data_IF_033322320494
#
_entry.id   IF_033322320494
#
_cell.length_a   1.000
_cell.length_b   1.000
_cell.length_c   1.000
_cell.angle_alpha   90.00
_cell.angle_beta   90.00
_cell.angle_gamma   90.00
#
_symmetry.space_group_name_H-M   'P 1'
#
loop_
_entity.id
_entity.type
_entity.pdbx_description
1 polymer ?
#
# COMPACT_ATOMS: atom_id res chain seq x y z
N UNK A 1 -32.40 -11.02 10.86
CA UNK A 1 -31.59 -12.86 11.58
C UNK A 1 -30.15 -12.89 11.66
N UNK A 2 -29.59 -12.03 12.64
CA UNK A 2 -29.09 -12.31 14.18
C UNK A 2 -28.63 -13.12 13.89
N UNK A 3 -27.07 -12.60 14.20
CA UNK A 3 -25.84 -13.00 15.14
C UNK A 3 -24.84 -12.14 14.60
N UNK A 4 -24.81 -11.12 14.77
CA UNK A 4 -23.37 -10.32 15.53
C UNK A 4 -23.42 -9.42 16.92
N UNK A 5 -23.55 -9.88 17.59
CA UNK A 5 -23.38 -9.92 19.42
C UNK A 5 -22.69 -10.75 19.74
N UNK A 6 -21.00 -10.55 19.87
CA UNK A 6 -20.29 -10.67 21.13
C UNK A 6 -18.86 -10.42 20.78
N UNK A 7 -18.14 -9.46 21.94
CA UNK A 7 -16.64 -9.42 21.31
C UNK A 7 -16.29 -10.02 22.22
N UNK A 8 -15.34 -10.05 21.71
CA UNK A 8 -14.33 -10.90 22.22
C UNK A 8 -12.67 -9.64 22.66
N UNK A 9 -12.30 -9.66 23.25
CA UNK A 9 -11.44 -9.12 23.65
C UNK A 9 -9.92 -9.78 23.76
N UNK A 10 -8.38 -9.21 23.34
CA UNK A 10 -7.20 -9.59 23.26
C UNK A 10 -6.57 -10.40 23.76
N UNK A 11 -7.03 -11.55 24.62
CA UNK A 11 -6.68 -12.36 25.32
C UNK A 11 -6.48 -13.95 24.70
N UNK A 12 -7.03 -14.45 24.08
CA UNK A 12 -7.40 -15.92 23.84
C UNK A 12 -6.89 -16.02 23.41
N UNK A 13 -6.02 -15.57 22.39
CA UNK A 13 -4.67 -16.60 21.34
C UNK A 13 -3.50 -16.98 22.04
N UNK A 14 -3.44 -16.24 23.25
CA UNK A 14 -2.12 -16.79 23.73
C UNK A 14 -2.11 -18.27 24.80
N UNK A 15 -3.64 -18.30 25.46
CA UNK A 15 -3.67 -19.64 26.12
C UNK A 15 -3.63 -20.87 25.06
N UNK A 16 -3.75 -20.75 23.57
CA UNK A 16 -3.94 -21.91 22.85
C UNK A 16 -2.44 -22.39 22.46
N UNK A 17 -1.67 -21.45 22.03
CA UNK A 17 -0.12 -21.67 22.23
C UNK A 17 0.36 -22.71 23.23
N UNK A 18 0.32 -22.11 24.66
CA UNK A 18 0.77 -22.74 25.18
C UNK A 18 0.31 -23.93 25.94
N UNK A 19 -0.53 -24.42 25.30
CA UNK A 19 -1.05 -26.12 25.65
C UNK A 19 -0.48 -27.25 24.69
N UNK A 20 -0.42 -27.01 23.30
CA UNK A 20 0.66 -27.54 22.40
C UNK A 20 1.98 -27.98 22.91
N UNK A 21 2.86 -27.47 23.57
CA UNK A 21 3.91 -27.05 24.02
C UNK A 21 4.10 -28.50 25.03
N UNK A 22 3.24 -28.72 25.60
CA UNK A 22 3.11 -29.57 27.09
C UNK A 22 2.71 -31.08 26.74
N UNK A 23 2.66 -31.58 25.11
CA UNK A 23 1.82 -32.77 24.90
C UNK A 23 3.20 -33.92 24.61
N UNK A 24 4.31 -33.08 24.25
CA UNK A 24 5.48 -33.89 23.36
C UNK A 24 6.17 -34.28 24.86
N UNK A 25 6.03 -34.53 25.93
CA UNK A 25 7.05 -35.00 27.35
C UNK A 25 6.41 -36.49 27.39
N UNK A 26 6.24 -37.24 26.97
CA UNK A 26 6.36 -38.86 27.60
C UNK A 26 6.51 -39.87 26.89
N UNK A 27 7.73 -40.75 27.31
CA UNK A 27 7.65 -42.24 26.81
C UNK A 27 8.21 -42.57 25.76
N UNK A 28 9.92 -42.64 25.47
CA UNK A 28 9.99 -43.85 25.31
C UNK A 28 11.29 -44.71 25.71
N UNK A 29 11.97 -45.87 25.85
CA UNK A 29 12.45 -46.57 26.94
C UNK A 29 14.12 -46.41 26.28
N UNK A 30 15.20 -46.47 27.21
CA UNK A 30 16.73 -47.03 26.70
C UNK A 30 16.90 -48.63 27.16
N UNK A 31 17.62 -48.70 25.86
CA UNK A 31 18.90 -50.05 26.23
C UNK A 31 20.18 -49.65 25.92
N UNK A 32 20.77 -49.93 26.66
CA UNK A 32 22.50 -50.50 27.08
C UNK A 32 23.33 -50.19 26.00
N UNK A 33 24.55 -49.26 26.43
CA UNK A 33 25.72 -48.91 25.26
C UNK A 33 26.50 -50.40 25.27
N UNK A 34 27.05 -50.04 23.28
CA UNK A 34 28.03 -50.63 23.00
C UNK A 34 29.21 -49.81 22.51
N UNK A 35 30.19 -49.06 23.23
CA UNK A 35 31.59 -48.57 23.01
C UNK A 35 31.86 -48.98 21.64
N UNK A 36 32.05 -48.31 20.71
CA UNK A 36 32.92 -48.41 19.58
C UNK A 36 34.06 -47.32 19.42
N UNK A 37 35.12 -47.03 19.61
CA UNK A 37 35.87 -46.20 19.40
C UNK A 37 36.08 -45.87 18.38
N UNK A 38 36.12 -44.43 18.42
CA UNK A 38 36.65 -43.96 16.69
C UNK A 38 37.62 -42.72 17.30
N UNK A 39 38.80 -42.51 16.36
CA UNK A 39 39.89 -41.68 16.90
C UNK A 39 39.44 -39.89 16.76
N UNK A 40 39.41 -39.22 17.31
CA UNK A 40 39.80 -37.87 17.46
C UNK A 40 40.31 -37.23 16.56
N UNK A 41 39.68 -36.69 15.31
CA UNK A 41 40.42 -35.24 14.52
C UNK A 41 41.67 -34.52 15.37
N UNK A 42 42.98 -34.55 15.09
CA UNK A 42 43.76 -33.88 15.54
C UNK A 42 43.02 -32.32 14.71
N UNK A 43 43.63 -31.16 16.28
CA UNK A 43 43.65 -29.57 15.77
C UNK A 43 44.34 -29.56 14.72
N UNK A 44 43.73 -29.00 13.20
CA UNK A 44 44.68 -28.37 12.62
C UNK A 44 44.37 -26.74 12.58
N UNK A 45 45.64 -25.92 12.90
CA UNK A 45 45.51 -24.55 12.70
C UNK A 45 44.94 -23.45 12.05
N UNK A 46 43.93 -22.22 12.34
CA UNK A 46 44.01 -21.41 11.51
C UNK A 46 45.09 -20.46 10.53
N UNK A 47 44.43 -19.68 8.99
CA UNK A 47 45.19 -19.49 8.58
C UNK A 47 45.92 -20.45 7.31
N UNK A 48 44.38 -20.38 6.42
CA UNK A 48 45.39 -20.27 4.70
C UNK A 48 43.58 -19.72 3.73
N UNK A 49 43.72 -19.13 3.31
CA UNK A 49 43.16 -18.64 2.08
C UNK A 49 42.24 -19.37 1.02
N UNK A 50 41.68 -19.89 1.25
CA UNK A 50 40.74 -20.88 0.48
C UNK A 50 41.49 -21.06 -0.54
N UNK A 51 42.25 -22.70 -1.21
CA UNK A 51 43.10 -22.55 -2.62
C UNK A 51 42.05 -22.10 -3.86
N UNK A 52 42.85 -22.36 -4.72
CA UNK A 52 41.31 -22.24 -6.05
C UNK A 52 41.08 -23.44 -6.52
N UNK A 53 41.71 -24.71 -6.12
CA UNK A 53 40.95 -26.27 -5.89
C UNK A 53 39.85 -26.18 -4.99
N UNK A 54 39.76 -25.44 -3.64
CA UNK A 54 39.06 -25.75 -2.99
C UNK A 54 37.58 -25.07 -3.59
N UNK A 55 38.08 -23.82 -3.69
CA UNK A 55 37.24 -23.70 -4.97
C UNK A 55 36.07 -24.37 -5.97
N UNK A 56 37.20 -24.73 -6.74
CA UNK A 56 36.54 -25.39 -8.16
C UNK A 56 35.83 -27.26 -7.53
N UNK A 57 36.66 -27.45 -6.43
CA UNK A 57 35.93 -28.46 -5.82
C UNK A 57 34.51 -28.12 -4.83
N UNK A 58 34.03 -27.11 -4.40
CA UNK A 58 32.72 -26.59 -3.91
C UNK A 58 31.91 -26.84 -5.01
N UNK A 59 32.11 -25.88 -6.18
CA UNK A 59 31.36 -25.83 -7.33
C UNK A 59 30.93 -27.14 -8.12
N UNK A 60 31.94 -27.60 -7.47
CA UNK A 60 31.42 -29.10 -8.57
C UNK A 60 30.72 -30.52 -7.51
N UNK A 61 30.63 -29.70 -6.27
CA UNK A 61 29.30 -30.76 -5.48
C UNK A 61 28.02 -30.11 -5.34
N UNK A 62 27.81 -28.78 -6.08
CA UNK A 62 26.82 -28.12 -5.34
C UNK A 62 25.52 -28.99 -6.07
N UNK A 63 24.71 -29.31 -5.16
CA UNK A 63 23.04 -30.03 -5.21
C UNK A 63 22.61 -28.97 -6.30
N UNK A 64 21.62 -29.38 -7.12
CA UNK A 64 21.00 -28.12 -8.26
C UNK A 64 20.19 -27.59 -7.86
N UNK A 65 19.77 -26.34 -7.88
CA UNK A 65 18.58 -25.83 -6.81
C UNK A 65 17.31 -26.92 -7.54
N UNK A 66 17.23 -27.17 -8.34
CA UNK A 66 15.97 -28.15 -8.40
C UNK A 66 15.87 -29.52 -7.37
N UNK A 67 16.94 -30.20 -6.94
CA UNK A 67 16.87 -31.25 -6.07
C UNK A 67 16.45 -30.73 -4.74
N UNK A 68 16.82 -29.47 -3.96
CA UNK A 68 16.05 -28.47 -3.23
C UNK A 68 14.59 -28.16 -3.37
N UNK A 69 13.56 -28.93 -4.44
CA UNK A 69 12.85 -28.18 -4.92
C UNK A 69 12.35 -26.51 -5.27
N UNK A 70 13.52 -26.28 -5.57
CA UNK A 70 13.80 -24.41 -5.95
C UNK A 70 13.50 -24.95 -7.58
N UNK A 71 13.46 -23.34 -8.26
CA UNK A 71 13.52 -23.16 -9.66
C UNK A 71 12.44 -23.40 -10.24
N UNK A 72 10.90 -23.30 -9.67
CA UNK A 72 10.13 -23.33 -10.73
C UNK A 72 9.83 -22.55 -11.48
N UNK A 73 8.81 -22.88 -12.92
CA UNK A 73 8.51 -21.89 -14.18
C UNK A 73 7.62 -20.54 -13.56
N UNK A 74 7.49 -20.26 -12.19
CA UNK A 74 7.10 -19.06 -11.15
C UNK A 74 7.96 -17.81 -11.47
N UNK A 75 7.64 -16.40 -11.55
CA UNK A 75 8.92 -15.81 -11.50
C UNK A 75 9.88 -15.64 -10.32
N UNK A 76 9.27 -16.30 -9.50
CA UNK A 76 10.39 -16.44 -8.50
C UNK A 76 11.55 -17.61 -8.56
N UNK A 77 10.73 -19.07 -9.15
CA UNK A 77 11.88 -19.59 -10.26
C UNK A 77 12.84 -19.19 -11.31
N UNK A 78 12.22 -18.55 -11.84
CA UNK A 78 13.27 -17.91 -12.82
C UNK A 78 14.27 -16.76 -12.18
N UNK A 79 14.08 -16.40 -10.84
CA UNK A 79 14.88 -15.90 -10.55
C UNK A 79 15.97 -16.77 -9.96
N UNK A 80 15.40 -17.68 -9.03
CA UNK A 80 16.27 -18.96 -8.54
C UNK A 80 17.18 -19.46 -9.89
N UNK A 81 16.88 -20.10 -10.87
CA UNK A 81 17.57 -20.00 -11.81
C UNK A 81 18.57 -19.48 -12.53
N UNK A 82 17.89 -17.98 -12.55
CA UNK A 82 18.70 -17.08 -13.25
C UNK A 82 20.45 -16.78 -12.29
N UNK A 83 19.62 -17.07 -10.54
CA UNK A 83 20.66 -16.64 -9.88
C UNK A 83 21.90 -17.99 -9.75
N UNK A 84 21.52 -19.05 -10.05
CA UNK A 84 22.81 -20.55 -10.12
C UNK A 84 23.27 -19.93 -11.22
N UNK A 85 22.59 -19.87 -12.11
CA UNK A 85 23.50 -19.71 -13.77
C UNK A 85 24.24 -18.98 -13.79
N UNK A 86 24.18 -18.09 -12.92
CA UNK A 86 25.37 -17.04 -12.56
C UNK A 86 26.01 -17.56 -11.63
N UNK A 87 26.08 -18.23 -11.13
CA UNK A 87 27.01 -19.19 -9.97
C UNK A 87 27.79 -20.12 -10.20
N UNK A 88 26.99 -21.32 -11.18
CA UNK A 88 27.35 -22.34 -11.50
C UNK A 88 28.29 -21.91 -12.97
N UNK A 89 27.58 -21.35 -14.13
CA UNK A 89 28.23 -21.17 -15.49
C UNK A 89 29.23 -19.74 -15.77
N UNK A 90 28.94 -19.12 -14.64
CA UNK A 90 29.68 -17.64 -14.94
C UNK A 90 30.95 -17.88 -13.51
N UNK A 91 30.63 -18.66 -12.78
CA UNK A 91 31.89 -18.88 -11.47
C UNK A 91 31.49 -17.72 -10.71
N UNK A 92 30.54 -17.08 -10.52
CA UNK A 92 30.75 -15.87 -9.60
C UNK A 92 30.34 -16.58 -8.51
N UNK A 93 31.09 -15.94 -7.10
CA UNK A 93 30.40 -16.12 -6.16
C UNK A 93 28.91 -15.87 -5.80
N UNK A 94 28.34 -16.23 -4.44
CA UNK A 94 26.71 -16.41 -4.63
C UNK A 94 26.52 -14.68 -4.61
N UNK A 95 27.23 -13.88 -3.67
CA UNK A 95 26.80 -12.47 -3.26
C UNK A 95 27.07 -11.46 -4.52
N UNK A 96 28.05 -12.17 -5.71
CA UNK A 96 28.37 -11.26 -6.75
C UNK A 96 27.27 -12.05 -7.61
N UNK A 97 26.59 -12.99 -8.09
CA UNK A 97 25.28 -13.30 -8.44
C UNK A 97 24.18 -12.38 -8.43
N UNK A 98 24.04 -12.52 -7.14
CA UNK A 98 23.14 -11.56 -6.44
C UNK A 98 22.80 -10.19 -7.38
N UNK A 99 24.28 -9.48 -6.95
CA UNK A 99 24.82 -8.01 -7.71
C UNK A 99 24.56 -8.29 -9.02
N UNK A 100 25.09 -9.03 -9.75
CA UNK A 100 24.97 -9.33 -11.25
C UNK A 100 23.72 -9.46 -11.71
N UNK A 101 23.18 -10.30 -11.22
CA UNK A 101 21.57 -10.86 -11.56
C UNK A 101 20.38 -9.56 -11.02
N UNK A 102 20.88 -8.74 -10.41
CA UNK A 102 19.93 -7.60 -10.11
C UNK A 102 20.24 -6.37 -10.92
N UNK A 103 21.60 -6.19 -11.25
CA UNK A 103 21.62 -5.45 -12.31
C UNK A 103 21.56 -5.56 -13.54
N UNK A 104 21.37 -7.20 -13.74
CA UNK A 104 20.91 -7.54 -15.58
C UNK A 104 19.42 -6.92 -15.63
N UNK A 105 18.44 -7.46 -14.28
CA UNK A 105 17.10 -7.32 -14.27
C UNK A 105 16.82 -5.89 -14.35
N UNK A 106 17.76 -4.89 -13.92
CA UNK A 106 17.42 -3.35 -13.45
C UNK A 106 17.73 -2.79 -14.89
N UNK A 107 18.68 -3.22 -15.79
CA UNK A 107 18.73 -3.20 -17.43
C UNK A 107 18.17 -3.40 -18.38
N UNK A 108 17.49 -4.94 -18.22
CA UNK A 108 16.09 -5.03 -19.03
C UNK A 108 14.73 -4.45 -19.05
N UNK A 109 14.48 -3.50 -17.38
CA UNK A 109 13.52 -2.83 -17.14
C UNK A 109 13.84 -1.10 -17.41
N UNK A 110 15.06 -0.80 -17.14
CA UNK A 110 15.12 0.63 -17.64
C UNK A 110 14.49 1.38 -19.11
N UNK A 111 14.40 0.52 -19.73
CA UNK A 111 13.41 1.10 -20.82
C UNK A 111 12.19 1.86 -20.81
N UNK A 112 11.52 0.80 -20.09
CA UNK A 112 10.21 0.84 -19.46
C UNK A 112 9.88 2.08 -18.50
N UNK A 113 11.13 2.27 -17.39
CA UNK A 113 10.94 3.20 -16.76
C UNK A 113 11.51 4.67 -17.15
N UNK A 114 12.38 4.59 -18.27
CA UNK A 114 12.55 6.19 -19.05
C UNK A 114 11.31 6.41 -19.84
N UNK A 115 10.00 5.12 -20.30
CA UNK A 115 9.10 5.63 -20.76
C UNK A 115 8.20 5.98 -19.47
N UNK A 116 8.31 5.36 -18.33
CA UNK A 116 7.05 5.93 -17.27
C UNK A 116 7.61 7.42 -16.89
N UNK A 117 8.85 8.02 -16.67
CA UNK A 117 9.59 9.03 -16.50
C UNK A 117 9.05 10.26 -17.22
N UNK A 118 9.08 9.91 -19.24
CA UNK A 118 8.15 10.79 -20.02
C UNK A 118 7.04 10.82 -19.32
N UNK A 119 6.39 10.06 -19.21
CA UNK A 119 4.97 9.90 -18.73
C UNK A 119 4.51 10.64 -17.46
N UNK A 120 5.18 10.53 -16.79
CA UNK A 120 5.37 11.56 -14.86
C UNK A 120 5.80 12.94 -15.43
N UNK A 121 6.78 13.45 -16.40
CA UNK A 121 6.88 14.58 -16.64
C UNK A 121 5.95 15.56 -17.37
N UNK A 122 5.41 14.91 -18.32
CA UNK A 122 4.29 15.18 -19.46
C UNK A 122 3.24 15.96 -18.39
N UNK A 123 2.81 14.67 -17.60
CA UNK A 123 1.57 14.79 -16.11
C UNK A 123 1.75 15.71 -15.21
N UNK A 124 3.46 16.30 -14.83
CA UNK A 124 3.56 16.77 -13.76
C UNK A 124 3.24 18.88 -14.76
N UNK A 125 3.95 18.48 -15.60
CA UNK A 125 3.57 20.13 -16.15
C UNK A 125 1.67 20.55 -16.49
N UNK A 126 0.82 19.46 -16.27
CA UNK A 126 0.16 19.88 -16.61
C UNK A 126 -1.05 19.71 -15.47
N UNK A 127 -0.47 19.10 -14.60
CA UNK A 127 -1.04 19.18 -13.11
C UNK A 127 -1.44 19.95 -12.30
N UNK A 128 -1.66 21.75 -12.83
CA UNK A 128 -1.96 22.48 -12.32
C UNK A 128 -3.47 22.42 -12.93
N UNK A 129 -3.82 22.21 -14.20
CA UNK A 129 -4.79 22.42 -14.87
C UNK A 129 -6.11 21.80 -14.52
N UNK A 130 -5.38 20.29 -14.13
CA UNK A 130 -6.22 19.17 -14.18
C UNK A 130 -6.61 18.94 -12.90
N UNK A 131 -5.59 19.61 -11.68
CA UNK A 131 -6.36 19.93 -10.47
C UNK A 131 -7.38 20.63 -10.32
N UNK A 132 -7.47 22.30 -11.19
CA UNK A 132 -8.18 23.08 -11.30
C UNK A 132 -10.03 22.36 -11.64
N UNK A 133 -9.71 21.80 -13.16
CA UNK A 133 -10.98 20.94 -13.10
C UNK A 133 -10.98 19.92 -12.54
N UNK A 134 -10.63 19.52 -12.07
CA UNK A 134 -10.94 18.18 -10.97
C UNK A 134 -11.89 18.59 -9.83
N UNK A 135 -11.19 20.18 -9.30
CA UNK A 135 -11.95 21.27 -8.32
C UNK A 135 -13.52 21.28 -8.98
N UNK A 136 -13.29 21.87 -10.04
CA UNK A 136 -14.95 22.58 -10.80
C UNK A 136 -15.29 21.33 -10.82
N UNK A 137 -15.22 20.20 -11.06
CA UNK A 137 -15.99 19.27 -11.16
C UNK A 137 -16.86 18.65 -9.60
N UNK A 138 -15.41 18.50 -8.35
CA UNK A 138 -15.90 18.04 -7.41
C UNK A 138 -16.94 19.71 -6.57
N UNK A 139 -16.87 20.81 -7.39
CA UNK A 139 -17.82 21.82 -6.49
C UNK A 139 -18.75 21.40 -7.31
N UNK A 140 -19.43 20.93 -8.56
CA UNK A 140 -20.10 20.27 -9.62
C UNK A 140 -20.95 19.57 -8.87
N UNK A 141 -19.97 18.09 -8.40
CA UNK A 141 -20.61 17.27 -7.81
C UNK A 141 -21.54 17.43 -7.09
N UNK A 142 -20.95 18.38 -6.05
CA UNK A 142 -21.95 18.78 -4.59
C UNK A 142 -23.06 19.70 -4.62
N UNK A 143 -22.96 20.49 -6.07
CA UNK A 143 -24.60 20.80 -6.31
C UNK A 143 -25.18 20.09 -6.71
N UNK A 144 -25.05 19.18 -6.60
CA UNK A 144 -26.30 17.75 -7.10
C UNK A 144 -26.80 18.14 -8.36
N UNK A 145 -26.52 19.31 -9.24
CA UNK A 145 -26.62 19.35 -10.52
C UNK A 145 -25.99 18.62 -11.76
N UNK A 146 -27.11 17.31 -11.83
CA UNK A 146 -26.17 16.69 -12.59
C UNK A 146 -25.50 16.63 -14.21
N UNK A 147 -25.88 17.58 -14.75
CA UNK A 147 -25.59 18.25 -16.10
C UNK A 147 -23.98 19.31 -15.66
N UNK A 148 -23.94 19.93 -15.18
CA UNK A 148 -22.95 20.80 -14.55
C UNK A 148 -21.68 19.72 -14.37
N UNK A 149 -22.31 18.59 -13.72
CA UNK A 149 -21.04 17.73 -13.47
C UNK A 149 -20.71 16.51 -14.53
N UNK A 150 -21.85 16.14 -15.56
CA UNK A 150 -21.65 15.81 -16.44
C UNK A 150 -20.81 16.52 -17.38
N UNK A 151 -20.92 18.20 -17.80
CA UNK A 151 -20.15 18.58 -18.49
C UNK A 151 -18.66 19.12 -18.04
N UNK A 152 -18.57 19.17 -16.86
CA UNK A 152 -17.13 19.47 -16.32
C UNK A 152 -16.41 17.65 -15.73
N UNK A 153 -16.99 16.48 -15.96
CA UNK A 153 -16.45 15.92 -16.12
C UNK A 153 -16.10 15.29 -17.79
N UNK A 154 -16.62 15.94 -18.67
CA UNK A 154 -16.48 15.82 -20.25
C UNK A 154 -15.44 16.55 -20.48
N UNK A 155 -15.48 18.37 -19.76
CA UNK A 155 -13.92 19.21 -20.04
C UNK A 155 -12.82 18.76 -19.60
N UNK A 156 -12.61 17.53 -18.12
CA UNK A 156 -11.86 16.86 -17.51
C UNK A 156 -11.17 15.78 -18.65
N UNK A 157 -12.23 14.88 -19.14
CA UNK A 157 -11.32 13.93 -19.93
C UNK A 157 -11.30 14.53 -21.25
N UNK A 158 -11.46 15.78 -22.13
CA UNK A 158 -10.97 16.15 -23.33
C UNK A 158 -10.02 16.78 -23.03
N UNK A 159 -9.82 17.76 -22.04
CA UNK A 159 -8.28 17.79 -21.71
C UNK A 159 -7.41 17.13 -21.38
N UNK A 160 -7.81 16.10 -20.37
CA UNK A 160 -6.43 15.10 -20.50
C UNK A 160 -6.32 14.13 -22.06
N UNK A 161 -7.29 14.03 -22.73
CA UNK A 161 -6.84 13.45 -23.94
C UNK A 161 -6.34 14.40 -25.10
N UNK A 162 -6.51 15.84 -25.62
CA UNK A 162 -6.07 16.89 -25.75
C UNK A 162 -4.84 16.55 -25.74
N UNK A 163 -4.33 16.88 -24.06
CA UNK A 163 -3.17 16.48 -23.80
C UNK A 163 -2.31 15.54 -23.70
N UNK A 164 -2.45 14.75 -24.06
CA UNK A 164 -2.54 12.84 -24.27
C UNK A 164 -1.72 12.46 -22.97
N UNK A 165 -2.48 12.85 -22.02
CA UNK A 165 -2.29 12.63 -20.51
C UNK A 165 -2.94 11.48 -19.71
N UNK A 166 -2.42 10.41 -19.50
CA UNK A 166 -3.25 9.75 -18.45
C UNK A 166 -2.47 8.86 -17.13
N UNK A 167 -3.25 9.10 -15.90
CA UNK A 167 -2.81 8.78 -14.61
C UNK A 167 -2.56 7.75 -14.44
N UNK A 168 -2.44 6.56 -15.23
CA UNK A 168 -2.45 5.27 -15.38
C UNK A 168 -0.65 4.85 -15.66
N UNK A 169 -0.28 6.11 -16.61
CA UNK A 169 0.41 5.87 -17.47
C UNK A 169 1.75 6.50 -16.15
N UNK A 170 1.44 7.03 -15.01
CA UNK A 170 2.22 7.83 -14.37
C UNK A 170 2.66 6.03 -13.35
N UNK A 171 1.74 5.30 -12.73
CA UNK A 171 1.99 4.55 -11.93
C UNK A 171 2.51 3.00 -12.59
N UNK A 172 3.27 3.14 -14.05
CA UNK A 172 3.88 2.34 -14.92
C UNK A 172 5.27 1.48 -14.26
N UNK A 173 5.72 2.74 -13.03
CA UNK A 173 6.94 2.74 -12.65
C UNK A 173 6.94 1.36 -11.48
N UNK A 174 5.97 1.88 -10.26
CA UNK A 174 5.48 1.27 -9.09
C UNK A 174 5.00 -0.39 -9.76
N UNK A 175 3.92 -0.54 -10.99
CA UNK A 175 3.65 -1.74 -11.30
C UNK A 175 4.60 -2.79 -11.85
N UNK A 176 5.62 -2.39 -12.45
CA UNK A 176 6.68 -3.05 -13.09
C UNK A 176 7.72 -3.62 -12.09
N UNK A 177 8.52 -2.63 -10.89
CA UNK A 177 9.10 -2.72 -9.89
C UNK A 177 8.93 -3.56 -9.37
N UNK A 178 7.01 -3.44 -8.60
CA UNK A 178 6.75 -4.37 -6.92
C UNK A 178 6.90 -6.10 -7.43
N UNK A 179 6.17 -6.21 -8.61
CA UNK A 179 6.60 -7.79 -9.05
C UNK A 179 8.10 -8.53 -9.22
N UNK A 180 9.10 -7.76 -9.64
CA UNK A 180 10.22 -7.71 -9.50
C UNK A 180 10.92 -8.20 -8.04
N UNK A 181 10.74 -6.55 -7.43
CA UNK A 181 11.32 -6.96 -6.01
C UNK A 181 10.56 -7.99 -5.14
N UNK A 182 8.93 -8.62 -5.83
CA UNK A 182 8.65 -9.54 -4.75
C UNK A 182 9.31 -10.89 -5.18
N UNK A 183 9.42 -10.78 -6.54
CA UNK A 183 9.93 -12.07 -7.21
C UNK A 183 12.08 -12.36 -6.67
N UNK A 184 12.35 -11.31 -6.53
CA UNK A 184 13.66 -11.40 -6.08
C UNK A 184 13.28 -11.46 -4.69
N UNK A 185 12.85 -10.92 -3.77
CA UNK A 185 12.25 -10.79 -2.42
C UNK A 185 12.31 -12.26 -2.00
N UNK A 186 11.53 -12.78 -2.24
CA UNK A 186 10.73 -14.40 -1.69
C UNK A 186 11.82 -15.59 -2.37
N UNK A 187 12.90 -15.67 -3.57
CA UNK A 187 13.37 -16.34 -4.61
C UNK A 187 14.89 -16.20 -3.21
N UNK A 188 15.13 -15.19 -2.82
CA UNK A 188 16.23 -15.11 -1.84
C UNK A 188 16.09 -15.45 -0.41
N UNK A 189 15.00 -15.16 -0.01
CA UNK A 189 13.95 -15.95 1.33
C UNK A 189 14.21 -17.35 1.12
N UNK A 190 13.69 -18.06 0.07
CA UNK A 190 13.18 -19.26 0.25
C UNK A 190 15.12 -19.87 -0.08
N UNK A 191 15.53 -19.55 -0.31
CA UNK A 191 16.91 -19.78 -0.75
C UNK A 191 17.70 -19.76 0.36
N UNK A 192 17.25 -18.99 1.72
CA UNK A 192 18.40 -18.84 2.44
C UNK A 192 17.43 -19.47 4.13
N UNK A 193 16.42 -19.76 3.50
CA UNK A 193 15.56 -20.41 4.83
C UNK A 193 15.54 -22.04 4.38
N UNK A 194 15.63 -22.63 3.30
CA UNK A 194 16.10 -23.68 3.03
C UNK A 194 17.45 -23.87 2.33
N UNK A 195 18.31 -23.93 3.38
CA UNK A 195 19.85 -23.26 2.91
C UNK A 195 20.22 -24.07 2.04
N UNK A 196 20.77 -23.15 1.13
CA UNK A 196 21.35 -23.82 0.06
C UNK A 196 22.71 -23.80 0.60
N UNK A 197 23.66 -25.31 0.46
CA UNK A 197 24.70 -25.12 1.61
C UNK A 197 25.81 -24.24 0.89
N UNK A 198 25.82 -23.90 -0.69
CA UNK A 198 27.00 -22.85 -0.93
C UNK A 198 26.98 -21.36 -0.92
N UNK A 199 25.92 -20.97 -0.44
CA UNK A 199 25.12 -19.36 0.13
C UNK A 199 25.67 -19.51 1.85
N UNK A 200 25.94 -20.23 2.25
CA UNK A 200 26.67 -20.59 3.80
C UNK A 200 28.11 -19.86 3.73
N UNK A 201 28.42 -20.55 2.67
CA UNK A 201 30.20 -19.57 2.42
C UNK A 201 30.44 -18.25 1.46
N UNK A 202 29.15 -18.40 0.62
CA UNK A 202 28.85 -17.27 -1.07
C UNK A 202 29.11 -16.24 -0.57
N UNK A 203 29.17 -15.75 0.44
CA UNK A 203 28.94 -14.18 1.20
C UNK A 203 30.31 -13.73 0.76
N UNK A 204 30.33 -11.99 1.42
CA UNK A 204 31.37 -11.28 1.44
C UNK A 204 31.88 -10.51 2.45
N UNK A 205 33.01 -9.85 3.05
CA UNK A 205 33.36 -9.15 3.68
C UNK A 205 32.62 -9.62 5.28
N UNK A 206 32.07 -8.62 5.69
CA UNK A 206 31.61 -9.44 7.02
C UNK A 206 30.88 -9.56 7.11
N UNK A 207 30.36 -10.61 6.28
CA UNK A 207 29.03 -11.12 6.19
C UNK A 207 28.96 -12.48 5.13
N UNK A 208 29.96 -13.26 5.39
CA UNK A 208 30.41 -14.43 4.70
C UNK A 208 29.12 -15.58 4.52
N UNK A 209 28.51 -15.85 5.40
CA UNK A 209 26.81 -16.51 5.60
C UNK A 209 26.04 -15.69 4.79
N UNK A 210 25.48 -15.97 3.69
CA UNK A 210 24.08 -15.43 3.02
C UNK A 210 22.52 -15.92 3.63
N UNK A 211 22.75 -16.86 4.56
CA UNK A 211 21.35 -17.50 4.73
C UNK A 211 21.36 -16.90 6.21
N UNK A 212 21.96 -16.51 6.78
CA UNK A 212 21.58 -15.83 8.17
C UNK A 212 21.33 -14.17 8.11
N UNK A 213 21.17 -13.48 9.48
CA UNK A 213 20.94 -12.22 9.38
C UNK A 213 22.17 -12.09 9.86
N UNK A 214 22.68 -10.98 9.31
CA UNK A 214 23.95 -9.50 9.26
C UNK A 214 23.87 -9.80 10.82
N UNK A 215 25.61 -10.12 11.07
CA UNK A 215 25.81 -9.83 12.62
C UNK A 215 26.02 -8.72 13.37
N UNK A 216 26.38 -7.93 12.33
CA UNK A 216 26.56 -6.25 12.76
C UNK A 216 25.43 -5.14 12.80
N UNK A 217 24.28 -5.95 11.76
CA UNK A 217 23.24 -4.93 11.26
C UNK A 217 23.69 -3.57 10.31
N UNK A 218 24.92 -4.27 9.53
CA UNK A 218 25.45 -2.71 8.94
C UNK A 218 24.64 -2.84 7.78
N UNK A 219 24.59 -3.91 6.82
CA UNK A 219 23.81 -4.41 5.70
C UNK A 219 22.02 -3.65 5.70
N UNK A 220 21.33 -3.84 7.18
CA UNK A 220 20.14 -3.15 7.57
C UNK A 220 19.92 -1.83 7.04
N UNK A 221 20.88 -1.37 7.68
CA UNK A 221 20.87 0.07 8.17
C UNK A 221 21.24 0.93 6.92
N UNK A 222 22.42 0.96 6.12
CA UNK A 222 22.43 0.96 5.02
C UNK A 222 21.52 0.80 4.03
N UNK A 223 20.84 -0.57 3.56
CA UNK A 223 19.57 -0.55 3.08
C UNK A 223 18.52 0.41 3.55
N UNK A 224 18.40 0.64 4.46
CA UNK A 224 17.38 1.72 5.04
C UNK A 224 17.83 3.52 5.09
N UNK A 225 19.01 3.40 5.24
CA UNK A 225 19.57 5.20 4.56
C UNK A 225 19.56 5.05 3.47
N UNK A 226 20.20 4.32 2.44
CA UNK A 226 19.80 4.27 0.66
C UNK A 226 18.28 4.37 0.18
N UNK A 227 17.45 3.97 0.79
CA UNK A 227 16.17 3.83 0.87
C UNK A 227 15.16 4.84 1.31
N UNK A 228 16.02 5.47 2.32
CA UNK A 228 15.37 6.98 2.69
C UNK A 228 15.91 7.98 1.59
N UNK A 229 17.05 8.20 1.47
CA UNK A 229 17.40 8.83 0.28
C UNK A 229 16.81 8.66 -0.96
N UNK A 230 16.52 7.83 -1.72
CA UNK A 230 15.78 7.27 -2.77
C UNK A 230 14.45 8.04 -2.36
N UNK A 231 13.75 7.91 -1.71
CA UNK A 231 11.90 8.69 -1.20
C UNK A 231 12.50 9.87 -0.91
N UNK A 232 13.43 10.41 -0.45
CA UNK A 232 13.51 11.70 -0.33
C UNK A 232 14.09 12.58 -1.84
N UNK A 233 14.57 11.73 -2.28
CA UNK A 233 14.74 12.71 -4.19
C UNK A 233 13.13 12.07 -4.54
N UNK A 234 13.12 11.16 -4.79
CA UNK A 234 11.57 10.79 -5.16
C UNK A 234 10.49 12.03 -4.44
N UNK A 235 10.31 12.55 -3.44
CA UNK A 235 9.54 13.13 -3.03
C UNK A 235 9.73 15.24 -3.17
N UNK A 236 11.39 15.35 -3.38
CA UNK A 236 11.71 16.02 -3.81
C UNK A 236 10.91 16.42 -5.12
N UNK A 237 11.30 15.73 -6.49
CA UNK A 237 10.96 15.81 -7.53
C UNK A 237 9.53 16.08 -7.48
N UNK A 238 8.70 15.87 -6.38
CA UNK A 238 7.25 15.85 -6.64
C UNK A 238 6.65 17.04 -6.66
N UNK A 239 5.14 17.17 -7.07
CA UNK A 239 4.37 18.55 -7.23
C UNK A 239 4.29 18.78 -5.64
N UNK A 240 5.00 20.07 -5.17
CA UNK A 240 4.77 21.17 -4.16
C UNK A 240 2.82 20.90 -3.89
N UNK A 241 2.10 20.04 -3.67
CA UNK A 241 1.08 20.30 -3.18
C UNK A 241 0.69 20.29 -1.86
N UNK A 242 -0.27 21.68 -0.99
CA UNK A 242 0.01 21.51 0.36
C UNK A 242 -0.63 20.39 1.11
N UNK A 243 -1.79 19.27 0.48
CA UNK A 243 -1.91 17.94 0.72
C UNK A 243 -1.12 16.97 0.67
N UNK A 244 0.20 17.07 -0.20
CA UNK A 244 1.58 15.64 -0.50
C UNK A 244 2.28 16.49 0.96
N UNK A 245 2.32 17.17 1.81
CA UNK A 245 3.29 17.51 2.93
C UNK A 245 3.12 16.35 4.31
N UNK A 246 1.82 15.51 4.64
CA UNK A 246 1.48 14.62 5.50
C UNK A 246 2.00 13.76 4.50
N UNK A 247 2.09 13.47 3.26
CA UNK A 247 2.23 12.20 2.55
C UNK A 247 4.44 12.00 2.54
N UNK A 248 4.51 13.28 2.35
CA UNK A 248 6.11 13.96 2.32
C UNK A 248 6.89 13.14 3.74
N UNK A 249 5.77 13.28 4.85
CA UNK A 249 6.02 13.22 6.66
C UNK A 249 6.06 11.71 6.20
N UNK A 250 4.99 10.95 5.92
CA UNK A 250 4.81 9.14 5.90
C UNK A 250 5.80 8.93 5.18
N UNK A 251 6.35 9.12 3.97
CA UNK A 251 7.48 8.55 3.46
C UNK A 251 8.75 8.50 3.85
N UNK A 252 8.99 9.74 4.53
CA UNK A 252 10.16 9.76 5.63
C UNK A 252 10.57 9.30 6.55
N UNK A 253 9.42 8.86 7.22
CA UNK A 253 9.40 8.06 8.52
C UNK A 253 9.04 6.51 7.82
N UNK A 254 8.43 6.04 6.94
CA UNK A 254 8.30 4.92 6.37
C UNK A 254 9.65 3.74 6.60
N UNK A 255 10.87 4.01 5.71
CA UNK A 255 12.22 3.25 6.25
C UNK A 255 12.50 2.79 7.70
N UNK A 256 12.28 4.07 8.45
CA UNK A 256 12.55 3.74 10.22
C UNK A 256 11.67 2.45 10.59
N UNK A 257 9.91 2.65 10.12
CA UNK A 257 9.14 1.89 10.77
C UNK A 257 9.40 0.14 9.47
N UNK A 258 9.83 -0.12 8.56
CA UNK A 258 10.48 -1.39 8.04
C UNK A 258 11.82 -1.46 8.88
N UNK A 259 12.74 -0.89 9.06
CA UNK A 259 13.73 -1.47 9.72
C UNK A 259 13.35 -2.64 10.67
N UNK A 260 13.01 -2.30 11.86
CA UNK A 260 12.77 -3.41 12.94
C UNK A 260 12.29 -4.56 12.58
N UNK A 261 11.07 -4.54 11.48
CA UNK A 261 10.47 -5.66 10.76
C UNK A 261 11.04 -6.99 9.79
N UNK A 262 12.73 -5.76 9.16
CA UNK A 262 13.30 -6.57 8.61
C UNK A 262 14.64 -6.92 8.64
N UNK A 263 14.98 -6.50 10.10
CA UNK A 263 16.35 -6.41 10.76
C UNK A 263 16.82 -7.59 10.87
N UNK A 264 16.17 -8.60 10.47
CA UNK A 264 16.46 -10.01 11.04
C UNK A 264 16.20 -11.24 9.87
N UNK A 265 16.31 -10.16 8.70
CA UNK A 265 16.14 -11.16 7.26
C UNK A 265 17.69 -11.57 6.72
N UNK A 266 17.44 -12.54 6.11
CA UNK A 266 18.95 -13.42 5.81
C UNK A 266 19.49 -11.84 4.76
N UNK A 267 21.23 -12.25 4.79
CA UNK A 267 22.21 -10.99 4.27
C UNK A 267 22.04 -10.97 2.83
N UNK A 268 21.44 -12.49 2.24
CA UNK A 268 21.14 -12.04 0.73
C UNK A 268 20.26 -11.23 0.31
N UNK A 269 19.34 -11.30 1.08
CA UNK A 269 17.75 -10.37 0.74
C UNK A 269 18.27 -8.80 0.51
N UNK A 270 19.49 -8.21 1.58
CA UNK A 270 19.75 -7.16 1.82
C UNK A 270 21.03 -6.89 0.98
N UNK A 271 21.86 -7.87 0.85
CA UNK A 271 22.73 -7.90 -0.83
C UNK A 271 21.96 -7.22 -2.22
N UNK A 272 20.60 -8.10 -1.93
CA UNK A 272 19.80 -7.46 -3.06
C UNK A 272 19.33 -6.20 -3.19
N UNK A 273 18.95 -6.18 -2.14
CA UNK A 273 18.07 -4.38 -1.63
C UNK A 273 19.12 -3.53 -1.91
N UNK A 274 19.91 -3.55 -1.45
CA UNK A 274 21.63 -2.94 -1.41
C UNK A 274 21.96 -2.39 -2.91
N UNK A 275 21.99 -3.08 -3.76
CA UNK A 275 22.04 -3.11 -4.99
C UNK A 275 21.35 -2.71 -5.48
N UNK A 276 19.99 -2.98 -5.56
CA UNK A 276 18.82 -2.54 -5.92
C UNK A 276 18.38 -1.29 -5.90
N UNK A 277 19.16 -0.30 -4.40
CA UNK A 277 18.99 0.89 -4.56
C UNK A 277 19.76 1.99 -5.48
N UNK A 278 21.36 1.20 -4.83
CA UNK A 278 22.54 1.77 -5.47
C UNK A 278 21.94 1.86 -7.21
N UNK A 279 21.62 1.11 -7.48
CA UNK A 279 21.43 1.28 -8.64
C UNK A 279 20.52 2.72 -9.07
N UNK A 280 19.07 2.11 -8.56
CA UNK A 280 18.14 3.31 -8.20
C UNK A 280 18.44 4.97 -8.04
N UNK A 281 19.79 5.26 -7.00
CA UNK A 281 20.58 6.21 -7.49
C UNK A 281 20.81 6.40 -8.28
N UNK A 282 22.05 5.79 -9.02
CA UNK A 282 22.47 5.89 -10.30
C UNK A 282 21.55 6.02 -10.78
N UNK A 283 20.22 5.36 -11.53
CA UNK A 283 19.74 5.51 -12.42
C UNK A 283 18.83 6.95 -12.35
N UNK A 284 18.80 7.57 -11.26
CA UNK A 284 18.21 8.80 -11.30
C UNK A 284 19.43 10.34 -11.37
N UNK A 285 19.87 10.13 -10.76
CA UNK A 285 21.40 10.71 -11.21
C UNK A 285 21.81 10.71 -12.63
N UNK A 286 21.49 9.47 -13.70
CA UNK A 286 21.53 9.42 -14.86
C UNK A 286 20.28 10.38 -15.55
N UNK A 287 19.36 10.05 -14.90
CA UNK A 287 17.66 10.52 -15.88
C UNK A 287 17.44 11.63 -15.30
N UNK A 288 18.33 12.76 -14.15
CA UNK A 288 18.47 14.04 -14.02
C UNK A 288 19.49 14.98 -14.84
N UNK A 289 20.49 13.93 -15.11
CA UNK A 289 21.38 14.90 -16.02
C UNK A 289 20.72 15.79 -17.26
N UNK A 290 20.60 16.70 -18.04
CA UNK A 290 20.25 17.06 -19.10
C UNK A 290 20.83 16.92 -20.20
N UNK A 291 21.89 16.70 -20.56
CA UNK A 291 22.18 15.53 -22.10
C UNK A 291 21.61 14.52 -21.92
N UNK A 292 21.23 13.75 -21.07
CA UNK A 292 20.69 12.06 -21.00
C UNK A 292 19.07 12.64 -21.02
N UNK A 293 18.66 13.77 -20.48
CA UNK A 293 17.11 13.59 -20.87
C UNK A 293 16.70 14.12 -21.99
N UNK A 294 17.92 14.88 -23.14
CA UNK A 294 17.56 15.20 -23.63
C UNK A 294 17.33 14.21 -25.14
N UNK A 295 18.98 13.51 -24.72
CA UNK A 295 19.02 12.50 -25.61
C UNK A 295 17.87 11.57 -25.86
N UNK A 296 17.00 11.26 -23.92
CA UNK A 296 15.96 10.53 -24.36
C UNK A 296 14.93 11.06 -24.17
N UNK A 297 14.82 12.43 -24.92
CA UNK A 297 13.43 12.87 -25.17
C UNK A 297 12.36 13.40 -23.99
N UNK A 298 13.46 13.12 -22.88
CA UNK A 298 12.34 13.45 -21.41
C UNK A 298 11.87 14.69 -21.35
N UNK A 299 10.71 15.45 -21.43
CA UNK A 299 10.38 16.64 -21.11
C UNK A 299 10.66 17.46 -20.16
N UNK A 300 11.15 19.03 -19.65
CA UNK A 300 11.48 19.32 -18.50
C UNK A 300 10.49 19.58 -17.57
N UNK A 301 10.75 19.09 -16.62
CA UNK A 301 9.61 19.47 -15.33
C UNK A 301 9.57 20.41 -15.14
N UNK A 302 8.43 21.16 -15.15
CA UNK A 302 7.84 22.44 -14.78
C UNK A 302 7.50 22.67 -13.52
N UNK A 303 8.45 23.71 -12.94
CA UNK A 303 8.16 23.87 -11.12
C UNK A 303 7.22 24.64 -11.16
N UNK A 304 5.67 24.00 -10.40
CA UNK A 304 4.77 25.17 -10.12
C UNK A 304 4.74 25.94 -9.44
N UNK A 305 4.34 27.12 -9.05
CA UNK A 305 3.98 27.74 -7.80
C UNK A 305 3.17 27.10 -6.61
N UNK A 306 3.50 26.83 -5.59
CA UNK A 306 2.38 26.45 -4.22
C UNK A 306 0.78 26.39 -5.23
N UNK A 307 0.38 26.30 -5.50
CA UNK A 307 -1.01 26.44 -5.91
C UNK A 307 -1.84 26.71 -4.54
N UNK A 308 -2.63 28.11 -4.19
CA UNK A 308 -3.08 28.58 -3.20
C UNK A 308 -4.37 27.63 -2.75
N UNK A 309 -4.86 26.81 -3.06
CA UNK A 309 -5.77 25.85 -2.51
C UNK A 309 -5.76 25.90 -0.86
N UNK A 310 -6.91 25.67 -0.20
CA UNK A 310 -6.70 26.17 1.07
C UNK A 310 -6.02 24.39 1.72
N UNK A 311 -4.82 24.64 2.84
CA UNK A 311 -3.86 23.49 3.32
C UNK A 311 -4.80 22.92 4.57
N UNK A 312 -5.82 22.06 3.75
CA UNK A 312 -6.75 21.26 4.84
C UNK A 312 -6.09 20.05 4.92
N UNK A 313 -5.35 19.93 6.00
CA UNK A 313 -5.05 18.21 6.30
C UNK A 313 -5.08 17.03 5.74
N UNK A 314 -4.63 16.20 5.51
CA UNK A 314 -4.96 14.99 4.50
C UNK A 314 -6.13 14.46 4.96
N UNK A 315 -6.12 14.73 6.17
CA UNK A 315 -7.18 13.83 7.36
C UNK A 315 -8.32 14.69 7.39
N UNK A 316 -8.03 15.79 7.27
CA UNK A 316 -9.51 16.48 7.18
C UNK A 316 -10.33 16.09 5.66
N UNK A 317 -9.57 16.18 4.79
CA UNK A 317 -9.58 16.34 3.51
C UNK A 317 -9.68 14.52 3.29
N UNK A 318 -9.62 13.42 3.91
CA UNK A 318 -10.21 12.33 3.85
C UNK A 318 -11.58 12.44 4.52
N UNK A 319 -11.62 13.06 5.89
CA UNK A 319 -12.57 12.83 6.74
C UNK A 319 -14.14 13.70 6.05
N UNK A 320 -13.70 14.74 5.41
CA UNK A 320 -14.80 15.77 4.73
C UNK A 320 -15.10 14.31 3.42
N UNK A 321 -14.35 13.86 2.54
CA UNK A 321 -14.65 12.95 1.79
C UNK A 321 -15.98 11.78 2.15
N UNK A 322 -15.20 11.23 3.34
CA UNK A 322 -16.34 9.99 3.74
C UNK A 322 -17.30 10.65 4.35
N UNK A 323 -17.45 11.76 4.81
CA UNK A 323 -18.94 12.28 5.35
C UNK A 323 -19.58 12.81 4.31
N UNK A 324 -18.97 13.35 3.13
CA UNK A 324 -19.85 14.04 2.06
C UNK A 324 -20.23 12.17 1.05
N UNK A 325 -19.18 11.45 1.29
CA UNK A 325 -19.96 10.07 0.34
C UNK A 325 -20.98 9.47 1.27
N UNK A 326 -21.10 9.16 2.48
CA UNK A 326 -21.91 9.18 3.89
C UNK A 326 -23.19 9.81 3.56
N UNK A 327 -23.32 10.60 2.88
CA UNK A 327 -24.33 11.74 2.88
C UNK A 327 -24.97 11.65 1.73
N UNK A 328 -24.10 11.52 0.95
CA UNK A 328 -24.64 11.18 -0.68
C UNK A 328 -25.00 9.64 -0.70
N UNK A 329 -24.53 8.80 -0.08
CA UNK A 329 -25.48 7.33 -0.03
C UNK A 329 -26.80 7.75 0.88
N UNK A 330 -27.11 8.51 1.83
CA UNK A 330 -28.39 8.63 2.65
C UNK A 330 -29.39 9.34 2.41
N UNK A 331 -28.37 10.79 0.77
CA UNK A 331 -29.85 11.34 -0.03
C UNK A 331 -30.16 10.06 -1.18
N UNK A 332 -29.60 9.45 -1.72
CA UNK A 332 -29.39 7.98 -2.41
C UNK A 332 -30.60 7.29 -2.29
N UNK A 333 -29.89 6.91 -0.69
CA UNK A 333 -31.27 6.07 -0.16
C UNK A 333 -32.56 6.67 0.38
N UNK A 334 -32.60 7.84 0.10
CA UNK A 334 -34.42 8.58 0.67
C UNK A 334 -34.93 8.73 -0.44
N UNK A 335 -34.23 9.14 -1.86
CA UNK A 335 -34.68 8.96 -3.18
C UNK A 335 -35.31 7.70 -3.32
N UNK A 336 -34.51 6.59 -2.75
CA UNK A 336 -35.46 5.37 -3.51
C UNK A 336 -36.16 4.88 -2.59
N UNK A 337 -36.23 4.75 -1.08
CA UNK A 337 -37.32 4.61 -0.89
C UNK A 337 -38.79 5.87 -0.87
N UNK A 338 -38.58 7.15 -1.28
CA UNK A 338 -39.45 7.90 -1.88
C UNK A 338 -39.94 7.24 -3.58
N UNK A 339 -39.31 6.96 -4.05
CA UNK A 339 -39.57 6.45 -5.40
C UNK A 339 -40.38 4.79 -5.40
N UNK A 340 -39.77 4.26 -4.31
CA UNK A 340 -40.66 3.07 -4.14
C UNK A 340 -41.45 3.25 -2.96
N UNK A 341 -42.16 4.14 -2.37
CA UNK A 341 -42.63 4.47 -1.51
C UNK A 341 -44.62 3.78 -1.66
N UNK A 342 -44.87 3.80 -2.68
CA UNK A 342 -46.21 3.09 -3.03
C UNK A 342 -46.20 1.58 -2.47
N UNK A 343 -44.52 0.75 -3.28
CA UNK A 343 -44.54 -0.84 -2.76
C UNK A 343 -44.11 -1.05 -1.08
N UNK A 344 -43.73 0.13 -0.66
CA UNK A 344 -43.75 -0.01 0.92
C UNK A 344 -44.62 0.40 1.29
N UNK A 345 -46.07 1.48 1.01
CA UNK A 345 -47.08 1.13 1.65
C UNK A 345 -47.99 -0.25 1.52
N UNK A 346 -47.90 -0.97 0.30
CA UNK A 346 -48.34 -2.11 -0.32
C UNK A 346 -48.14 -3.31 0.73
N UNK A 347 -46.77 -3.18 0.63
CA UNK A 347 -45.95 -4.44 1.99
C UNK A 347 -46.79 -3.90 3.36
N UNK A 348 -47.16 -3.06 4.32
CA UNK A 348 -47.51 -3.35 5.27
C UNK A 348 -48.46 -3.02 5.75
N UNK A 349 -48.36 -3.43 7.12
CA UNK A 349 -49.78 -4.15 7.75
C UNK A 349 -51.08 -3.19 7.72
N UNK A 350 -52.15 -3.77 7.28
CA UNK A 350 -53.12 -2.94 7.27
C UNK A 350 -53.39 -1.98 8.46
N UNK A 351 -53.66 -0.80 8.34
CA UNK A 351 -54.09 -0.10 10.01
C UNK A 351 -55.17 0.35 9.40
N UNK A 352 -55.78 0.57 10.79
CA UNK A 352 -57.73 0.61 10.84
C UNK A 352 -57.48 1.92 10.69
N UNK A 353 -58.48 2.76 9.98
CA UNK A 353 -59.03 3.90 9.53
C UNK A 353 -60.28 4.43 10.42
N UNK A 354 -60.52 5.48 10.76
CA UNK A 354 -61.77 6.34 11.36
C UNK A 354 -62.59 6.88 10.34
N UNK A 355 -64.21 6.79 10.12
CA UNK A 355 -64.46 7.27 8.87
C UNK A 355 -64.64 9.09 9.06
N UNK A 356 -64.76 9.36 10.58
CA UNK A 356 -64.83 10.93 10.78
C UNK A 356 -63.36 11.12 11.59
N UNK A 357 -62.90 12.24 11.46
CA UNK A 357 -61.37 12.72 12.39
C UNK A 357 -62.03 12.37 13.86
N UNK A 358 -61.66 11.44 14.76
CA UNK A 358 -61.66 10.98 16.31
C UNK A 358 -61.34 12.40 17.20
N UNK A 359 -60.59 13.56 16.56
CA UNK A 359 -60.25 14.34 17.66
C UNK A 359 -60.58 15.87 17.07
N UNK A 360 -62.15 15.80 16.09
CA UNK A 360 -62.53 16.98 16.14
C UNK A 360 -63.80 16.76 16.80
N UNK A 361 -64.26 15.38 17.33
CA UNK A 361 -65.88 15.55 18.22
C UNK A 361 -66.10 16.10 19.85
N UNK A 362 -64.56 16.15 20.10
CA UNK A 362 -64.93 17.25 21.47
C UNK A 362 -64.52 18.66 21.70
N UNK A 363 -65.45 19.42 20.70
CA UNK A 363 -65.72 20.91 20.94
C UNK A 363 -66.89 20.46 21.80
N UNK A 364 -66.59 21.04 23.23
CA UNK A 364 -67.88 20.99 23.88
C UNK A 364 -68.90 21.63 23.98
N UNK A 365 -69.68 21.33 23.70
CA UNK A 365 -71.29 21.46 23.44
C UNK A 365 -71.72 22.48 24.52
N UNK A 366 -71.90 24.03 23.97
CA UNK A 366 -71.75 24.98 25.21
C UNK A 366 -72.89 24.59 25.73
N UNK A 367 -73.31 24.07 27.35
CA UNK A 367 -74.65 23.92 28.05
C UNK A 367 -75.13 24.71 28.00
N UNK A 368 -76.69 24.92 27.70
CA UNK A 368 -77.56 25.56 27.86
C UNK A 368 -77.94 25.91 28.87
N UNK A 369 -77.41 27.44 29.51
CA UNK A 369 -77.83 28.16 30.86
C UNK A 369 -78.86 29.07 29.92
N UNK A 370 -79.98 29.37 31.15
CA UNK A 370 -81.61 29.79 30.35
C UNK A 370 -81.02 31.25 30.27
N UNK A 371 -82.06 31.84 29.36
CA UNK A 371 -82.17 33.30 28.83
C UNK A 371 -82.15 34.21 29.99
N UNK A 372 -80.95 35.06 29.55
CA UNK A 372 -81.35 36.40 30.34
C UNK A 372 -81.08 37.27 29.37
N UNK A 373 -82.48 37.73 28.85
CA UNK A 373 -82.69 38.89 27.53
C UNK A 373 -81.39 40.05 28.19
N UNK A 374 -80.69 40.44 26.94
CA UNK A 374 -80.73 41.72 26.29
C UNK A 374 -79.83 41.80 25.29
N UNK A 375 -80.61 42.29 23.96
CA UNK A 375 -79.65 42.50 22.84
C UNK A 375 -78.83 43.59 22.96
N UNK A 376 -77.66 43.53 22.42
CA UNK A 376 -76.79 44.72 22.02
C UNK A 376 -76.11 44.65 21.01
N UNK A 377 -75.98 44.97 19.68
CA UNK A 377 -75.04 45.67 18.73
C UNK A 377 -73.61 44.96 19.20
N UNK A 378 -72.93 45.02 18.11
CA UNK A 378 -71.11 45.09 17.96
C UNK A 378 -70.96 45.93 18.22
N UNK A 379 -70.09 46.00 18.81
CA UNK A 379 -68.66 47.16 18.93
C UNK A 379 -67.80 46.53 18.71
N UNK A 380 -66.43 47.71 18.17
CA UNK A 380 -65.39 47.13 18.06
C UNK A 380 -64.65 47.85 19.39
N UNK A 381 -63.39 46.62 20.09
CA UNK A 381 -62.94 46.99 20.96
C UNK A 381 -62.03 47.19 21.12
N UNK A 382 -61.48 48.46 20.05
CA UNK A 382 -60.51 49.48 20.21
C UNK A 382 -60.93 51.11 20.40
N UNK A 383 -62.52 50.92 20.37
CA UNK A 383 -62.71 52.33 20.79
C UNK A 383 -62.88 52.54 22.62
N UNK A 384 -62.64 51.46 23.09
CA UNK A 384 -62.15 51.59 24.35
C UNK A 384 -61.32 51.57 25.50
N UNK A 385 -59.79 51.65 24.50
CA UNK A 385 -58.34 51.82 24.49
C UNK A 385 -57.85 53.05 23.95
N UNK A 386 -58.33 52.92 23.07
CA UNK A 386 -57.59 54.99 22.21
C UNK A 386 -58.46 55.66 22.31
N UNK A 387 -58.91 56.64 23.70
CA UNK A 387 -59.57 58.26 23.94
C UNK A 387 -58.19 59.03 22.73
#
# INVERSE_FOLDING_TARGET
MAAFRSGVTPGCITRCFLRESRKTKSDVNIPAAQAVLTPLPEHVSADAAPTALDVLQTVATDSTLAELGLGANTPVGLVQNLLEFMHLDLGLPWWGAIVVGTVLARCVVFPVIVKGQREAAKMNNVMPEITKLTNIMNEAKQSGNKFSFAKAYSDLTLFQKKHDVNLLRGFLIPMVQAPIFMSFFIALRKMAYLPVPSMQTGGALWFPDLTIADPFYILPIVVTGTMFFILELAVESGIDNPNLKAMKTVFRVMPLIILPMTINFPTAVFTYWLTSNCFSLGQMALLKHPLVREKLRIPQRIQHPPSGLPENGFIESLKKGWKNAQLAQQLEERERRIKNHLDLAAKGPLRQTFTHNPLQQNSPVAATYPKGNTSTSKTKPWKDTLG
#
